data_IF_287442571848
#
_entry.id   IF_287442571848
#
_cell.length_a   1.000
_cell.length_b   1.000
_cell.length_c   1.000
_cell.angle_alpha   90.00
_cell.angle_beta   90.00
_cell.angle_gamma   90.00
#
_symmetry.space_group_name_H-M   'P 1'
#
loop_
_entity.id
_entity.type
_entity.pdbx_description
1 polymer ?
#
# COMPACT_ATOMS: atom_id res chain seq x y z
N UNK A 1 -11.15 -11.18 4.85
CA UNK A 1 -10.52 -11.79 5.81
C UNK A 1 -10.26 -13.25 5.63
N UNK A 2 -9.30 -14.28 5.53
CA UNK A 2 -9.42 -15.50 5.06
C UNK A 2 -9.47 -16.34 6.27
N UNK A 3 -10.34 -17.58 6.97
CA UNK A 3 -10.16 -18.14 8.19
C UNK A 3 -8.96 -19.50 7.51
N UNK A 4 -7.62 -19.12 7.82
CA UNK A 4 -6.53 -19.71 7.58
C UNK A 4 -6.26 -20.62 8.90
N UNK A 5 -5.24 -21.71 8.78
CA UNK A 5 -4.73 -22.38 9.66
C UNK A 5 -3.93 -21.61 10.74
N UNK A 6 -3.79 -20.09 10.67
CA UNK A 6 -2.99 -19.24 11.41
C UNK A 6 -4.22 -18.72 12.27
N UNK A 7 -5.32 -18.61 11.61
CA UNK A 7 -6.72 -17.89 12.32
C UNK A 7 -6.92 -18.72 13.21
N UNK A 8 -7.12 -20.35 12.64
CA UNK A 8 -7.74 -21.05 14.09
C UNK A 8 -6.77 -21.20 14.94
N UNK A 9 -5.23 -21.15 15.35
CA UNK A 9 -4.51 -20.96 16.49
C UNK A 9 -4.60 -20.17 16.45
N UNK A 10 -4.73 -18.47 16.24
CA UNK A 10 -5.13 -17.71 16.94
C UNK A 10 -6.52 -17.35 17.88
N UNK A 11 -7.09 -18.41 17.36
CA UNK A 11 -8.41 -18.57 18.15
C UNK A 11 -8.64 -19.64 19.33
N UNK A 12 -7.68 -20.59 19.38
CA UNK A 12 -7.38 -21.50 20.22
C UNK A 12 -6.14 -20.62 21.21
N UNK A 13 -5.07 -19.48 20.95
CA UNK A 13 -4.72 -19.12 21.47
C UNK A 13 -5.62 -17.99 22.73
N UNK A 14 -6.38 -17.57 21.64
CA UNK A 14 -7.19 -16.64 22.56
C UNK A 14 -8.20 -17.03 23.75
N UNK A 15 -8.83 -18.30 23.00
CA UNK A 15 -9.53 -19.17 24.21
C UNK A 15 -9.16 -19.81 25.32
N UNK A 16 -7.67 -20.04 25.55
CA UNK A 16 -6.83 -20.78 26.29
C UNK A 16 -6.30 -19.56 27.18
N UNK A 17 -5.67 -18.05 26.94
CA UNK A 17 -4.78 -17.80 27.65
C UNK A 17 -5.72 -16.17 27.35
N UNK A 18 -6.84 -15.62 26.85
CA UNK A 18 -7.69 -14.45 26.83
C UNK A 18 -6.44 -13.23 25.18
N UNK A 19 -6.78 -12.73 25.86
CA UNK A 19 -6.63 -11.61 24.66
C UNK A 19 -5.62 -10.79 25.17
N UNK A 20 -4.49 -11.43 25.09
CA UNK A 20 -2.61 -10.72 25.71
C UNK A 20 -2.23 -9.15 25.16
N UNK A 21 -2.70 -9.07 24.06
CA UNK A 21 -2.21 -8.03 23.11
C UNK A 21 -3.45 -7.23 23.35
N UNK A 22 -3.59 -5.83 23.75
CA UNK A 22 -5.00 -5.22 23.28
C UNK A 22 -4.70 -4.60 22.40
N UNK A 23 -5.88 -4.15 21.38
CA UNK A 23 -6.27 -3.78 20.24
C UNK A 23 -5.93 -2.34 20.30
N UNK A 24 -5.54 -1.78 19.14
CA UNK A 24 -5.05 0.24 19.13
C UNK A 24 -6.26 0.40 18.07
N UNK A 25 -7.13 1.68 19.04
CA UNK A 25 -8.06 1.67 17.88
C UNK A 25 -8.43 3.56 18.61
N UNK A 26 -8.71 4.55 17.23
CA UNK A 26 -9.32 5.78 17.86
C UNK A 26 -10.75 5.98 17.43
N UNK A 27 -11.31 6.50 18.35
CA UNK A 27 -12.86 7.22 17.99
C UNK A 27 -12.93 7.72 16.72
N UNK A 28 -14.23 7.66 16.43
CA UNK A 28 -14.40 8.38 14.61
C UNK A 28 -14.69 9.90 14.68
N UNK A 29 -14.18 10.42 13.71
CA UNK A 29 -14.29 12.11 13.82
C UNK A 29 -15.95 12.36 13.91
N UNK A 30 -16.42 11.51 13.14
CA UNK A 30 -18.38 11.91 13.28
C UNK A 30 -19.36 11.47 14.36
N UNK A 31 -18.75 10.48 15.05
CA UNK A 31 -19.27 9.29 15.83
C UNK A 31 -18.45 8.97 16.72
N UNK A 32 -17.98 9.64 17.66
CA UNK A 32 -16.84 9.53 19.11
C UNK A 32 -17.47 8.71 19.82
N UNK A 33 -18.47 7.70 19.77
CA UNK A 33 -19.07 6.68 20.48
C UNK A 33 -18.24 5.37 19.53
N UNK A 34 -18.07 5.69 18.72
CA UNK A 34 -17.53 4.41 17.42
C UNK A 34 -15.76 4.33 17.21
N UNK A 35 -15.67 3.33 17.01
CA UNK A 35 -14.19 3.29 17.26
C UNK A 35 -13.53 2.57 15.93
N UNK A 36 -12.66 3.23 15.52
CA UNK A 36 -12.37 2.50 14.22
C UNK A 36 -10.71 1.81 14.33
N UNK A 37 -10.61 0.53 14.35
CA UNK A 37 -9.25 -0.30 14.31
C UNK A 37 -8.33 0.22 13.57
N UNK A 38 -6.80 0.81 14.19
CA UNK A 38 -5.91 0.96 13.71
C UNK A 38 -5.00 -0.38 13.57
N UNK A 39 -5.15 -1.29 14.93
CA UNK A 39 -4.18 -2.22 14.54
C UNK A 39 -4.88 -3.53 15.69
N UNK A 40 -4.61 -4.21 15.13
CA UNK A 40 -5.53 -5.70 16.17
C UNK A 40 -7.04 -6.54 14.95
N UNK A 41 -6.92 -6.19 14.56
CA UNK A 41 -8.31 -6.74 12.94
C UNK A 41 -8.25 -8.20 13.25
N UNK A 42 -7.29 -8.64 12.75
CA UNK A 42 -6.95 -10.02 13.36
C UNK A 42 -7.74 -10.43 14.67
N UNK A 43 -6.69 -9.75 15.38
CA UNK A 43 -7.34 -10.30 17.03
C UNK A 43 -9.16 -10.28 17.28
N UNK A 44 -9.65 -8.97 16.93
CA UNK A 44 -10.86 -8.97 16.78
C UNK A 44 -11.93 -9.82 16.36
N UNK A 45 -11.45 -10.21 14.83
CA UNK A 45 -12.29 -10.86 14.03
C UNK A 45 -11.94 -12.72 14.88
N UNK A 46 -11.10 -12.73 15.37
CA UNK A 46 -11.07 -14.19 16.46
C UNK A 46 -11.51 -14.03 17.78
N UNK A 47 -11.63 -12.76 18.44
CA UNK A 47 -13.14 -12.75 19.51
C UNK A 47 -14.16 -12.65 18.97
N UNK A 48 -14.43 -12.57 18.09
CA UNK A 48 -15.64 -12.44 17.27
C UNK A 48 -16.42 -13.85 16.72
N UNK A 49 -14.96 -15.25 16.31
CA UNK A 49 -15.71 -16.16 16.46
C UNK A 49 -15.71 -16.79 17.70
N UNK A 50 -15.12 -16.05 18.81
CA UNK A 50 -15.45 -16.94 19.75
C UNK A 50 -16.56 -16.03 20.74
N UNK A 51 -17.24 -15.16 20.27
CA UNK A 51 -18.51 -14.58 20.56
C UNK A 51 -18.00 -13.54 21.92
N UNK A 52 -17.29 -13.42 22.27
CA UNK A 52 -16.79 -12.44 23.10
C UNK A 52 -17.22 -10.52 23.19
N UNK A 53 -17.93 -10.45 23.94
CA UNK A 53 -18.74 -9.53 24.02
C UNK A 53 -18.01 -8.17 24.06
N UNK A 54 -16.77 -8.38 24.71
CA UNK A 54 -15.98 -6.95 24.68
C UNK A 54 -14.07 -7.68 24.39
N UNK A 55 -14.06 -6.29 23.76
CA UNK A 55 -11.96 -6.56 23.66
C UNK A 55 -10.98 -5.59 24.14
N UNK A 56 -10.31 -5.80 24.89
CA UNK A 56 -9.33 -4.64 25.27
C UNK A 56 -8.66 -4.54 24.30
N UNK A 57 -8.81 -2.92 24.41
CA UNK A 57 -8.26 -1.69 23.84
C UNK A 57 -7.48 -0.80 24.14
N UNK A 58 -7.00 -0.02 23.56
CA UNK A 58 -6.09 1.39 23.85
C UNK A 58 -6.71 2.40 22.72
N UNK A 59 -7.02 3.26 23.68
CA UNK A 59 -7.79 4.15 22.68
C UNK A 59 -6.55 5.74 22.59
N UNK A 60 -6.32 6.00 21.19
CA UNK A 60 -5.66 6.73 21.01
C UNK A 60 -6.41 7.97 20.21
N UNK A 61 -6.16 9.43 20.99
CA UNK A 61 -6.68 10.52 20.30
C UNK A 61 -6.18 11.02 19.32
N UNK A 62 -6.05 10.83 17.96
CA UNK A 62 -5.15 11.05 17.26
C UNK A 62 -6.09 11.45 15.80
N UNK A 63 -5.79 12.18 14.93
CA UNK A 63 -6.77 12.44 13.71
C UNK A 63 -6.13 10.98 12.41
N UNK A 64 -7.02 11.01 11.14
CA UNK A 64 -7.11 9.89 10.33
C UNK A 64 -5.54 9.93 9.97
N UNK A 65 -4.53 10.99 9.87
CA UNK A 65 -3.34 11.05 8.92
C UNK A 65 -2.88 10.37 10.05
N UNK A 66 -2.81 10.72 11.06
CA UNK A 66 -1.97 10.22 12.04
C UNK A 66 -2.11 8.16 12.19
N UNK A 67 -3.26 8.57 12.47
CA UNK A 67 -3.98 6.55 12.49
C UNK A 67 -3.70 5.95 11.74
N UNK A 68 -3.37 6.38 10.37
CA UNK A 68 -3.19 5.92 9.00
C UNK A 68 -1.47 5.42 8.75
N UNK A 69 -0.78 6.34 9.42
CA UNK A 69 0.57 6.69 9.56
C UNK A 69 0.98 5.29 10.70
N UNK A 70 0.59 5.38 11.92
CA UNK A 70 0.76 4.40 12.69
C UNK A 70 0.43 3.06 12.19
N UNK A 71 -0.97 2.45 11.62
CA UNK A 71 -1.12 1.64 11.09
C UNK A 71 -0.31 0.75 9.83
N UNK A 72 0.26 1.82 9.08
CA UNK A 72 1.50 1.73 8.15
C UNK A 72 2.38 1.32 8.86
N UNK A 73 2.52 1.59 9.64
CA UNK A 73 4.27 1.37 10.20
C UNK A 73 4.38 0.21 11.27
N UNK A 74 3.35 -0.36 12.06
CA UNK A 74 2.42 -1.16 12.27
C UNK A 74 2.65 -3.21 11.64
N UNK A 75 1.80 -2.43 10.21
CA UNK A 75 1.91 -3.12 9.02
C UNK A 75 3.24 -3.65 8.76
N UNK A 76 4.45 -2.71 8.31
CA UNK A 76 5.68 -2.56 7.70
C UNK A 76 6.61 -3.00 8.56
N UNK A 77 6.42 -3.73 9.55
CA UNK A 77 6.73 -4.56 10.91
C UNK A 77 6.78 -6.07 10.79
N UNK A 78 5.94 -6.48 9.41
CA UNK A 78 5.64 -7.84 9.62
C UNK A 78 6.71 -8.36 8.39
N UNK A 79 7.44 -9.61 8.41
CA UNK A 79 8.12 -9.80 7.73
C UNK A 79 7.79 -10.64 6.33
N UNK A 80 6.48 -10.66 5.93
CA UNK A 80 6.13 -11.57 4.71
C UNK A 80 5.08 -10.75 4.03
N UNK A 81 5.47 -9.27 3.93
CA UNK A 81 4.63 -8.17 3.08
C UNK A 81 4.79 -8.50 1.64
N UNK A 82 3.90 -8.76 0.95
CA UNK A 82 3.99 -8.77 -0.67
C UNK A 82 4.45 -7.34 -1.08
N UNK A 83 5.24 -7.27 -2.27
CA UNK A 83 5.52 -5.85 -3.28
C UNK A 83 5.08 -5.22 -3.08
N UNK A 84 3.65 -6.00 -3.44
CA UNK A 84 2.51 -4.30 -3.51
C UNK A 84 1.55 -4.11 -2.55
N UNK A 85 1.25 -5.08 -1.64
CA UNK A 85 1.11 -4.71 -0.16
C UNK A 85 2.29 -3.16 0.40
N UNK A 86 3.45 -3.61 0.32
CA UNK A 86 4.20 -2.71 0.83
C UNK A 86 4.21 -1.57 -0.12
N UNK A 87 4.07 -1.61 -1.46
CA UNK A 87 4.04 -0.51 -2.37
C UNK A 87 2.53 0.69 -1.58
N UNK A 88 1.32 -0.09 -1.71
CA UNK A 88 0.22 0.54 -1.13
C UNK A 88 0.84 1.26 0.27
N UNK A 89 1.25 0.55 1.05
CA UNK A 89 1.31 1.09 2.23
C UNK A 89 2.22 2.33 2.34
N UNK A 90 3.56 2.27 1.59
CA UNK A 90 4.06 3.54 1.52
C UNK A 90 3.09 4.73 0.99
N UNK A 91 2.56 3.78 -0.28
CA UNK A 91 1.22 5.19 -0.94
C UNK A 91 0.88 5.64 0.02
N UNK A 92 0.09 4.86 0.71
CA UNK A 92 -0.83 5.78 2.00
C UNK A 92 0.10 6.57 3.20
N UNK A 93 1.26 5.98 3.55
CA UNK A 93 1.50 6.83 4.89
C UNK A 93 2.12 8.15 3.78
N UNK A 94 2.40 8.36 2.60
CA UNK A 94 2.96 8.97 1.59
C UNK A 94 1.62 10.36 1.23
N UNK A 95 0.60 10.18 1.32
CA UNK A 95 -0.62 10.58 1.38
C UNK A 95 -1.15 11.27 2.69
N UNK A 96 -1.18 10.57 3.61
CA UNK A 96 -1.17 11.15 4.85
C UNK A 96 -0.10 11.72 5.53
N UNK A 97 1.06 11.91 5.28
CA UNK A 97 2.16 12.54 5.51
C UNK A 97 2.03 14.01 4.61
N UNK A 98 1.44 13.79 3.38
CA UNK A 98 1.62 14.78 2.31
C UNK A 98 0.04 15.98 2.81
N UNK A 99 -0.91 15.11 3.80
CA UNK A 99 -2.47 16.01 3.87
C UNK A 99 -1.85 16.90 5.08
N UNK A 100 -1.20 16.46 6.38
CA UNK A 100 -0.65 17.15 7.60
C UNK A 100 0.53 18.46 6.81
N UNK A 101 1.15 17.93 5.95
CA UNK A 101 2.07 19.11 5.62
C UNK A 101 0.95 20.35 5.08
N UNK A 102 -0.32 20.13 4.29
CA UNK A 102 -1.16 21.37 4.12
C UNK A 102 -1.78 21.56 4.81
N UNK A 103 -2.28 21.38 5.97
CA UNK A 103 -3.00 21.47 7.04
C UNK A 103 -2.23 22.81 7.83
N UNK A 104 -0.59 22.15 8.35
CA UNK A 104 0.10 23.53 8.22
C UNK A 104 0.30 24.61 7.72
N UNK A 105 -0.08 24.98 6.93
CA UNK A 105 -0.73 26.26 5.90
C UNK A 105 0.83 26.85 5.30
N UNK A 106 1.76 25.68 4.94
CA UNK A 106 2.67 25.76 3.92
C UNK A 106 2.62 25.54 2.24
N UNK A 107 2.79 26.30 1.37
CA UNK A 107 2.46 26.34 0.15
C UNK A 107 3.65 25.76 -0.11
N UNK A 108 3.72 24.69 -0.52
CA UNK A 108 4.89 23.67 -0.55
C UNK A 108 5.26 23.08 -2.21
N UNK A 109 6.43 23.80 -2.64
CA UNK A 109 6.85 23.24 -3.58
C UNK A 109 6.89 21.84 -4.45
N UNK A 110 7.09 21.20 -5.57
CA UNK A 110 6.93 19.79 -5.94
C UNK A 110 8.33 19.27 -5.45
N UNK A 111 9.41 19.89 -4.62
CA UNK A 111 10.59 19.44 -3.48
C UNK A 111 9.92 17.87 -2.29
N UNK A 112 8.90 18.27 -2.11
CA UNK A 112 8.73 17.58 -0.95
C UNK A 112 8.39 16.42 -1.12
N UNK A 113 7.92 16.15 -2.20
CA UNK A 113 7.46 14.64 -2.14
C UNK A 113 8.88 13.68 -2.05
N UNK A 114 10.27 14.16 -2.64
CA UNK A 114 11.71 13.80 -2.02
C UNK A 114 11.85 13.46 -0.67
N UNK A 115 11.53 14.75 0.18
CA UNK A 115 11.34 15.01 1.36
C UNK A 115 10.88 13.69 2.68
N UNK A 116 9.44 13.21 2.36
CA UNK A 116 8.40 12.37 2.39
C UNK A 116 9.20 10.78 2.13
N UNK A 117 9.02 10.35 0.57
CA UNK A 117 9.84 9.57 0.44
C UNK A 117 10.86 9.77 0.84
N UNK A 118 11.89 9.97 1.61
CA UNK A 118 12.76 9.80 2.04
C UNK A 118 13.06 9.09 3.62
N UNK A 119 11.91 10.18 3.98
CA UNK A 119 11.42 9.93 5.35
C UNK A 119 11.10 8.59 5.69
N UNK A 120 10.04 8.17 5.08
CA UNK A 120 9.68 6.58 4.80
C UNK A 120 10.79 5.83 4.38
N UNK A 121 11.73 5.93 3.56
CA UNK A 121 12.47 5.34 3.16
C UNK A 121 13.76 4.82 4.65
N UNK A 122 13.40 5.56 5.24
CA UNK A 122 15.12 5.54 6.43
C UNK A 122 14.01 5.19 8.11
N UNK A 123 12.64 5.09 8.04
CA UNK A 123 12.00 4.39 9.09
C UNK A 123 12.09 3.18 8.52
N UNK A 124 11.90 2.71 7.52
CA UNK A 124 11.59 1.63 6.71
C UNK A 124 12.67 0.63 5.86
N UNK A 125 14.51 1.25 6.60
CA UNK A 125 15.49 0.72 6.26
C UNK A 125 15.52 0.53 3.99
N UNK A 126 14.93 1.27 3.53
CA UNK A 126 14.74 1.66 2.11
C UNK A 126 15.43 2.41 1.49
N UNK A 127 15.69 2.50 0.21
CA UNK A 127 16.52 3.94 -0.15
C UNK A 127 14.85 4.84 -0.38
N UNK A 128 15.25 6.29 -0.66
CA UNK A 128 14.24 6.91 -1.96
C UNK A 128 13.46 6.82 -2.55
N UNK A 129 14.40 6.11 -3.69
CA UNK A 129 14.63 5.23 -4.83
C UNK A 129 13.33 4.08 -4.90
N UNK A 130 14.00 3.84 -4.12
CA UNK A 130 12.87 2.16 -3.38
C UNK A 130 12.16 2.78 -3.31
N UNK A 131 11.35 3.69 -2.41
CA UNK A 131 9.99 4.16 -1.81
C UNK A 131 9.08 4.80 -3.13
N UNK A 132 10.03 5.39 -4.05
CA UNK A 132 9.24 5.91 -5.40
C UNK A 132 8.97 4.70 -6.26
N UNK A 133 9.58 4.11 -6.66
CA UNK A 133 9.24 2.96 -7.21
C UNK A 133 7.80 2.22 -7.20
N UNK A 134 8.17 1.79 -5.79
CA UNK A 134 7.06 0.83 -4.83
C UNK A 134 6.16 1.59 -4.91
N UNK A 135 5.87 3.04 -4.30
CA UNK A 135 4.61 4.30 -5.09
C UNK A 135 3.97 4.18 -6.28
N UNK A 136 4.86 4.01 -7.37
CA UNK A 136 4.76 4.51 -8.74
C UNK A 136 3.81 2.62 -9.09
N UNK A 137 3.99 2.08 -8.18
CA UNK A 137 3.49 0.52 -9.12
C UNK A 137 2.15 0.21 -8.57
N UNK A 138 1.44 1.48 -7.51
CA UNK A 138 0.08 1.67 -7.21
C UNK A 138 -0.99 2.05 -8.21
N UNK A 139 -0.12 2.48 -9.53
CA UNK A 139 -1.04 2.99 -10.67
C UNK A 139 -1.20 2.08 -11.95
N UNK A 140 -0.10 0.61 -11.44
CA UNK A 140 -0.62 -0.23 -12.40
C UNK A 140 -1.91 -0.84 -12.42
N UNK A 141 -2.73 -1.62 -13.58
CA UNK A 141 -3.74 -2.61 -13.38
C UNK A 141 -3.82 -3.29 -13.02
N UNK A 142 -4.80 -4.13 -12.26
CA UNK A 142 -4.80 -4.94 -11.10
C UNK A 142 -4.50 -6.22 -11.63
N UNK A 143 -4.41 -6.31 -13.09
CA UNK A 143 -3.67 -7.66 -13.29
C UNK A 143 -2.24 -7.84 -13.63
N UNK A 144 -2.13 -6.78 -13.99
CA UNK A 144 -0.15 -6.22 -13.84
C UNK A 144 0.21 -6.13 -12.06
N UNK A 145 0.01 -5.73 -11.59
CA UNK A 145 0.26 -5.92 -10.09
C UNK A 145 0.13 -7.09 -9.55
N UNK A 146 -1.18 -8.28 -10.05
CA UNK A 146 -1.13 -9.80 -9.53
C UNK A 146 0.67 -10.42 -10.45
N UNK A 147 0.98 -9.97 -11.60
CA UNK A 147 2.34 -10.61 -12.24
C UNK A 147 3.70 -9.83 -11.14
N UNK A 148 2.92 -9.00 -10.64
CA UNK A 148 3.94 -8.51 -9.35
C UNK A 148 4.39 -9.30 -8.50
N UNK A 149 3.25 -9.32 -7.92
CA UNK A 149 2.99 -10.11 -6.50
C UNK A 149 2.78 -11.77 -6.56
N UNK A 150 2.37 -12.03 -7.61
CA UNK A 150 2.85 -13.30 -8.24
C UNK A 150 4.30 -13.59 -8.13
N UNK A 151 5.19 -12.53 -8.57
CA UNK A 151 6.56 -12.86 -9.00
C UNK A 151 7.21 -12.98 -10.23
N UNK A 152 6.12 -13.19 -11.04
CA UNK A 152 6.07 -13.34 -12.61
C UNK A 152 6.96 -12.12 -13.13
N UNK A 153 6.35 -11.09 -12.74
CA UNK A 153 6.59 -9.86 -13.42
C UNK A 153 7.80 -9.38 -12.23
N UNK A 154 9.11 -8.76 -12.44
CA UNK A 154 10.14 -7.83 -11.61
C UNK A 154 9.83 -6.28 -11.75
N UNK A 155 10.17 -5.57 -10.35
CA UNK A 155 9.65 -4.81 -10.23
C UNK A 155 9.70 -3.22 -11.11
N UNK A 156 11.35 -3.76 -11.51
CA UNK A 156 12.03 -2.62 -12.67
C UNK A 156 11.06 -2.64 -13.92
N UNK A 157 10.94 -3.90 -14.82
CA UNK A 157 10.09 -3.81 -15.71
C UNK A 157 8.50 -3.45 -15.27
N UNK A 158 7.75 -3.47 -14.67
CA UNK A 158 6.54 -2.76 -13.74
C UNK A 158 6.31 -1.55 -13.50
N UNK A 159 7.69 -1.36 -12.92
CA UNK A 159 7.91 0.39 -12.68
C UNK A 159 7.71 1.34 -14.17
N UNK A 160 8.54 0.89 -15.33
CA UNK A 160 8.35 1.14 -16.53
C UNK A 160 7.11 1.13 -17.11
N UNK A 161 6.27 0.40 -16.97
CA UNK A 161 5.11 0.06 -17.44
C UNK A 161 4.05 0.97 -16.60
N UNK A 162 4.27 1.48 -15.49
CA UNK A 162 3.09 2.32 -14.49
C UNK A 162 3.09 3.71 -15.20
N UNK A 163 4.44 4.15 -15.95
CA UNK A 163 3.91 5.61 -16.67
C UNK A 163 3.00 5.07 -17.52
N UNK A 164 2.61 4.33 -18.66
CA UNK A 164 1.66 4.34 -19.43
C UNK A 164 0.37 4.29 -19.48
N UNK A 165 -0.66 4.68 -20.00
CA UNK A 165 -2.06 4.88 -19.33
C UNK A 165 -2.44 3.24 -19.56
N UNK A 166 -4.17 3.18 -18.50
CA UNK A 166 -4.45 2.22 -18.62
C UNK A 166 -4.77 1.51 -19.52
N UNK A 167 -5.27 2.19 -20.94
CA UNK A 167 -5.31 1.43 -22.18
C UNK A 167 -4.23 0.48 -22.81
N UNK A 168 -3.32 1.08 -23.03
CA UNK A 168 -1.68 0.55 -22.93
C UNK A 168 -1.21 -0.50 -22.15
N UNK A 169 -1.42 -0.25 -20.81
CA UNK A 169 -1.62 -1.27 -19.81
C UNK A 169 -1.65 -2.42 -20.00
N UNK A 170 -3.34 -2.70 -20.61
CA UNK A 170 -4.09 -3.72 -20.60
C UNK A 170 -3.59 -4.29 -22.21
N UNK A 171 -3.13 -3.88 -23.00
CA UNK A 171 -2.92 -4.16 -24.18
C UNK A 171 -1.78 -4.90 -23.92
N UNK A 172 -0.51 -4.58 -23.31
CA UNK A 172 0.53 -5.87 -22.57
C UNK A 172 -0.13 -6.80 -21.68
N UNK A 173 -1.04 -6.70 -21.10
CA UNK A 173 -1.74 -7.81 -20.43
C UNK A 173 -2.43 -8.98 -21.38
N UNK A 174 -3.00 -8.16 -22.63
CA UNK A 174 -3.58 -9.24 -23.46
C UNK A 174 -2.41 -9.81 -24.21
N UNK A 175 -1.49 -9.25 -24.93
CA UNK A 175 -0.08 -9.53 -25.14
C UNK A 175 0.54 -10.86 -24.46
N UNK A 176 0.51 -10.38 -23.06
CA UNK A 176 1.45 -11.61 -22.12
C UNK A 176 0.54 -13.08 -22.00
N UNK A 177 -1.28 -12.79 -22.06
CA UNK A 177 -1.90 -13.65 -22.15
C UNK A 177 -1.47 -14.76 -23.39
N UNK A 178 -1.57 -13.99 -24.08
CA UNK A 178 -1.39 -14.44 -25.43
C UNK A 178 -0.17 -15.36 -25.60
N UNK A 179 1.13 -14.70 -25.17
CA UNK A 179 1.84 -15.37 -25.41
C UNK A 179 2.91 -16.11 -24.22
N UNK A 180 2.73 -15.89 -23.09
CA UNK A 180 3.54 -16.22 -21.97
C UNK A 180 4.53 -15.49 -21.45
N UNK A 181 4.91 -14.56 -22.50
CA UNK A 181 6.00 -13.71 -22.05
C UNK A 181 5.82 -12.53 -21.46
N UNK A 182 6.47 -12.04 -20.44
CA UNK A 182 6.90 -10.77 -19.40
C UNK A 182 7.66 -9.90 -20.51
N UNK A 183 7.60 -9.21 -20.60
CA UNK A 183 8.61 -7.82 -20.70
C UNK A 183 10.01 -7.71 -19.91
N UNK A 184 10.95 -7.62 -20.59
CA UNK A 184 12.49 -7.26 -19.74
C UNK A 184 12.00 -6.44 -19.61
N UNK A 185 13.30 -5.47 -18.41
CA UNK A 185 13.14 -4.14 -18.53
C UNK A 185 13.53 -2.94 -19.34
N UNK A 186 14.69 -3.36 -20.23
CA UNK A 186 14.63 -3.25 -21.70
C UNK A 186 13.56 -2.54 -22.38
N UNK A 187 12.68 -3.71 -22.38
CA UNK A 187 11.64 -3.58 -23.74
C UNK A 187 10.67 -2.91 -22.76
N UNK A 188 10.41 -2.90 -21.69
CA UNK A 188 9.28 -2.16 -21.01
C UNK A 188 9.58 -0.54 -20.99
N UNK A 189 11.41 -0.21 -20.88
CA UNK A 189 11.59 0.97 -21.20
C UNK A 189 11.51 1.75 -22.42
N UNK A 190 11.72 1.06 -23.73
CA UNK A 190 10.90 1.18 -24.80
C UNK A 190 9.60 1.49 -25.09
N UNK A 191 8.82 0.64 -24.36
CA UNK A 191 7.70 0.74 -24.49
C UNK A 191 7.19 2.50 -23.79
N UNK A 192 7.76 2.26 -22.54
CA UNK A 192 7.80 3.40 -22.00
C UNK A 192 7.72 5.01 -22.70
N UNK A 193 8.94 5.11 -23.47
CA UNK A 193 9.84 5.91 -24.40
C UNK A 193 9.04 6.02 -25.65
N UNK A 194 8.35 5.42 -26.47
CA UNK A 194 7.35 5.13 -27.14
C UNK A 194 6.37 5.74 -27.12
N UNK A 195 5.91 5.45 -25.86
CA UNK A 195 4.50 6.37 -25.40
C UNK A 195 4.49 7.82 -25.00
N UNK A 196 5.92 8.33 -24.70
CA UNK A 196 5.83 9.70 -24.41
C UNK A 196 6.16 10.15 -25.59
N UNK A 197 6.71 10.07 -25.94
CA UNK A 197 7.27 10.73 -27.80
C UNK A 197 5.91 10.56 -28.26
N UNK A 198 4.75 9.53 -28.54
CA UNK A 198 3.66 9.71 -29.14
C UNK A 198 2.86 10.49 -28.40
N UNK A 199 2.81 11.02 -27.39
CA UNK A 199 1.91 11.99 -26.54
C UNK A 199 2.25 13.18 -26.73
N UNK A 200 3.54 13.14 -27.11
CA UNK A 200 4.31 14.79 -27.39
C UNK A 200 4.06 15.03 -29.30
N UNK A 201 3.82 14.04 -29.69
CA UNK A 201 3.67 14.65 -30.94
C UNK A 201 2.25 14.93 -31.46
N UNK A 202 1.25 14.09 -30.18
CA UNK A 202 -0.49 14.75 -30.54
C UNK A 202 -0.74 15.95 -29.57
N UNK A 203 0.33 16.13 -28.41
CA UNK A 203 -0.27 17.72 -28.40
C UNK A 203 0.39 18.64 -29.00
N UNK A 204 1.51 18.49 -30.03
CA UNK A 204 1.98 19.25 -30.75
C UNK A 204 1.32 19.16 -31.99
N UNK A 205 0.14 18.85 -32.45
CA UNK A 205 -0.71 18.63 -33.69
C UNK A 205 -1.76 20.04 -33.07
N UNK A 206 -2.01 19.88 -31.61
CA UNK A 206 -3.34 20.46 -31.65
C UNK A 206 -2.87 21.66 -30.65
#
# INVERSE_FOLDING_TARGET
MLDDDSMTELVESIKEYGLLNRIIVRPMDDTPEEYEIISGHRRVHASELLEMKEVPAVVHFIDRDEATIMMVDSNCQRENLTLMEKARSYRMKSDALSHQGKTLGQNVPKSEDNRTTAKIGNEAGDSYKTVQRLIRLTYLVPELQEYVDSGKMKMLPAYELSFLDEEAQRDIVDNIDETETFPSHAQARRMRKAFEECKLDYDTVT
#
